data_IF_986913166356
#
_entry.id   IF_986913166356
#
_cell.length_a   1.000
_cell.length_b   1.000
_cell.length_c   1.000
_cell.angle_alpha   90.00
_cell.angle_beta   90.00
_cell.angle_gamma   90.00
#
_symmetry.space_group_name_H-M   'P 1'
#
loop_
_entity.id
_entity.type
_entity.pdbx_description
1 polymer ?
#
# COMPACT_ATOMS: atom_id res chain seq x y z
N UNK A 1 -27.28 37.87 28.23
CA UNK A 1 -27.76 37.45 27.53
C UNK A 1 -26.75 37.31 26.07
N UNK A 2 -26.23 35.78 26.20
CA UNK A 2 -26.04 34.90 25.63
C UNK A 2 -26.13 34.28 24.43
N UNK A 3 -25.80 34.74 23.49
CA UNK A 3 -25.76 34.13 21.86
C UNK A 3 -24.89 33.25 21.71
N UNK A 4 -25.03 32.09 22.18
CA UNK A 4 -23.92 30.97 21.90
C UNK A 4 -24.11 30.23 20.50
N UNK A 5 -23.48 31.24 19.66
CA UNK A 5 -23.31 30.80 18.34
C UNK A 5 -22.87 29.15 18.84
N UNK A 6 -23.43 28.16 18.10
CA UNK A 6 -22.88 26.77 17.79
C UNK A 6 -22.24 27.15 16.36
N UNK A 7 -20.39 26.44 16.54
CA UNK A 7 -20.18 26.55 15.16
C UNK A 7 -20.76 25.65 14.14
N UNK A 8 -20.67 26.06 12.93
CA UNK A 8 -21.88 24.96 11.95
C UNK A 8 -20.82 23.60 11.90
N UNK A 9 -21.85 22.81 12.08
CA UNK A 9 -21.65 21.26 12.21
C UNK A 9 -21.15 20.26 10.88
N UNK A 10 -20.70 21.38 9.27
CA UNK A 10 -21.39 20.44 8.38
C UNK A 10 -20.23 20.71 7.70
N UNK A 11 -18.90 21.34 7.71
CA UNK A 11 -17.78 21.55 6.77
C UNK A 11 -17.32 20.22 6.07
N UNK A 12 -17.04 19.70 7.24
CA UNK A 12 -16.07 18.48 7.40
C UNK A 12 -16.65 17.07 6.30
N UNK A 13 -17.92 16.83 6.31
CA UNK A 13 -19.00 16.25 5.52
C UNK A 13 -18.68 16.56 4.72
N UNK A 14 -18.65 17.48 3.82
CA UNK A 14 -18.88 18.03 2.54
C UNK A 14 -17.68 18.26 1.84
N UNK A 15 -16.46 17.84 2.56
CA UNK A 15 -15.19 17.38 1.73
C UNK A 15 -14.57 15.92 1.73
N UNK A 16 -15.28 14.75 2.43
CA UNK A 16 -15.21 13.87 2.18
C UNK A 16 -16.12 13.35 1.02
N UNK A 17 -17.30 13.81 0.89
CA UNK A 17 -18.16 13.27 -0.12
C UNK A 17 -17.83 13.73 -1.16
N UNK A 18 -17.09 14.70 -1.56
CA UNK A 18 -16.58 15.04 -2.65
C UNK A 18 -15.41 14.10 -3.60
N UNK A 19 -14.87 13.67 -2.51
CA UNK A 19 -13.17 12.93 -2.92
C UNK A 19 -13.82 11.27 -3.64
N UNK A 20 -13.62 11.28 -4.83
CA UNK A 20 -13.57 9.94 -5.29
C UNK A 20 -13.12 8.68 -4.88
N UNK A 21 -13.74 7.57 -4.59
CA UNK A 21 -13.20 6.45 -4.18
C UNK A 21 -11.22 6.07 -4.59
N UNK A 22 -10.86 5.64 -4.27
CA UNK A 22 -9.28 5.22 -4.76
C UNK A 22 -9.31 4.38 -6.05
N UNK A 23 -10.42 3.12 -6.21
CA UNK A 23 -11.00 2.79 -7.54
C UNK A 23 -11.16 3.22 -8.71
N UNK A 24 -12.32 4.39 -8.24
CA UNK A 24 -12.47 5.13 -9.08
C UNK A 24 -11.04 6.61 -9.80
N UNK A 25 -10.61 6.75 -9.01
CA UNK A 25 -9.21 7.64 -9.49
C UNK A 25 -8.56 6.78 -9.88
N UNK A 26 -8.40 5.47 -9.83
CA UNK A 26 -7.33 4.35 -10.47
C UNK A 26 -8.16 4.17 -11.86
N UNK A 27 -9.18 3.80 -11.70
CA UNK A 27 -9.67 3.43 -13.49
C UNK A 27 -9.92 5.02 -13.92
N UNK A 28 -9.79 6.11 -13.48
CA UNK A 28 -9.93 7.42 -14.34
C UNK A 28 -8.66 7.59 -15.24
N UNK A 29 -7.44 7.10 -14.05
CA UNK A 29 -6.11 7.20 -14.32
C UNK A 29 -5.92 6.11 -15.66
N UNK A 30 -6.30 4.76 -15.74
CA UNK A 30 -6.15 3.84 -16.36
C UNK A 30 -6.62 4.20 -17.71
N UNK A 31 -8.18 4.86 -17.81
CA UNK A 31 -8.63 5.43 -19.27
C UNK A 31 -8.04 6.45 -19.65
N UNK A 32 -7.41 7.88 -18.98
CA UNK A 32 -6.58 8.37 -19.50
C UNK A 32 -5.09 8.12 -19.58
N UNK A 33 -4.61 7.28 -19.47
CA UNK A 33 -2.93 6.84 -19.76
C UNK A 33 -3.65 5.81 -20.76
N UNK A 34 -4.48 5.10 -21.17
CA UNK A 34 -4.72 4.55 -22.12
C UNK A 34 -5.57 5.29 -23.30
N UNK A 35 -5.89 6.24 -23.22
CA UNK A 35 -5.84 7.24 -24.25
C UNK A 35 -4.99 8.04 -24.62
N UNK A 36 -3.89 8.32 -23.63
CA UNK A 36 -2.52 9.14 -24.27
C UNK A 36 -1.73 7.84 -25.11
N UNK A 37 -2.34 6.64 -25.04
CA UNK A 37 -1.33 5.67 -25.81
C UNK A 37 -1.88 6.20 -27.40
N UNK A 38 -2.64 6.62 -27.68
CA UNK A 38 -3.10 7.01 -29.41
C UNK A 38 -2.13 8.21 -29.50
N UNK A 39 -1.70 9.16 -28.71
CA UNK A 39 -1.65 10.44 -29.01
C UNK A 39 0.17 10.35 -28.72
N UNK A 40 0.80 9.86 -27.98
CA UNK A 40 1.93 9.69 -27.51
C UNK A 40 2.70 8.32 -28.68
N UNK A 41 3.89 8.75 -28.99
CA UNK A 41 4.30 7.64 -29.66
C UNK A 41 5.29 6.38 -28.47
N UNK A 42 5.07 5.47 -29.10
CA UNK A 42 5.90 4.27 -28.43
C UNK A 42 7.05 4.96 -28.25
N UNK A 43 8.13 4.17 -27.37
CA UNK A 43 9.84 4.51 -27.31
C UNK A 43 10.71 3.33 -26.42
N UNK A 44 11.58 2.78 -26.84
CA UNK A 44 12.26 2.20 -25.93
C UNK A 44 13.67 2.47 -25.70
N UNK A 45 14.44 2.09 -24.95
CA UNK A 45 15.78 2.32 -24.88
C UNK A 45 16.70 0.86 -25.04
N UNK A 46 17.52 0.51 -26.26
CA UNK A 46 18.08 -0.75 -25.72
C UNK A 46 18.53 -1.11 -24.77
N UNK A 47 18.57 -2.39 -24.29
CA UNK A 47 19.05 -2.60 -22.59
C UNK A 47 20.20 -3.51 -23.07
N UNK A 48 20.67 -3.03 -22.33
CA UNK A 48 22.55 -4.41 -22.11
C UNK A 48 22.75 -4.38 -20.47
N UNK A 49 23.24 -5.57 -20.10
CA UNK A 49 23.92 -6.02 -18.97
C UNK A 49 25.12 -5.46 -18.76
N UNK A 50 24.98 -4.55 -17.44
CA UNK A 50 25.73 -3.62 -16.38
C UNK A 50 26.39 -4.74 -15.38
N UNK A 51 27.51 -5.24 -15.50
CA UNK A 51 28.27 -6.22 -14.96
C UNK A 51 28.76 -5.43 -13.37
N UNK A 52 28.64 -3.70 -13.68
CA UNK A 52 28.82 -3.36 -12.01
C UNK A 52 27.47 -3.48 -11.18
N UNK A 53 26.56 -3.44 -11.71
CA UNK A 53 25.04 -3.60 -11.37
C UNK A 53 24.12 -4.39 -10.89
N UNK A 54 24.86 -5.51 -12.05
CA UNK A 54 24.41 -6.81 -11.95
C UNK A 54 22.93 -6.69 -12.29
N UNK A 55 22.50 -6.41 -13.31
CA UNK A 55 21.05 -6.18 -13.83
C UNK A 55 20.87 -5.33 -15.70
N UNK A 56 19.89 -5.36 -16.58
CA UNK A 56 19.90 -5.04 -17.66
C UNK A 56 19.67 -3.28 -16.99
N UNK A 57 20.83 -2.22 -17.69
CA UNK A 57 20.24 -1.09 -17.73
C UNK A 57 20.05 -0.60 -18.88
N UNK A 58 19.06 0.58 -19.23
CA UNK A 58 19.06 1.13 -20.42
C UNK A 58 20.55 2.01 -21.19
N UNK A 59 20.89 1.66 -22.06
CA UNK A 59 22.06 2.33 -22.80
C UNK A 59 21.49 3.73 -23.11
N UNK A 60 22.41 4.51 -22.79
CA UNK A 60 22.03 6.45 -22.75
C UNK A 60 22.10 6.51 -24.48
N UNK A 61 21.42 7.64 -25.15
CA UNK A 61 21.62 7.77 -26.06
C UNK A 61 21.01 6.55 -27.40
N UNK A 62 20.67 5.96 -26.79
CA UNK A 62 19.87 4.30 -27.80
C UNK A 62 18.20 4.62 -27.60
N UNK A 63 17.78 5.78 -27.22
CA UNK A 63 16.00 5.54 -27.55
C UNK A 63 15.70 5.84 -29.37
N UNK A 64 15.22 4.82 -29.32
CA UNK A 64 14.18 4.70 -30.55
C UNK A 64 12.53 4.46 -30.40
N UNK A 65 11.92 5.13 -31.50
CA UNK A 65 10.72 5.53 -31.20
C UNK A 65 10.53 3.47 -31.90
N UNK A 66 9.37 2.55 -31.24
CA UNK A 66 8.64 1.41 -31.77
C UNK A 66 7.19 1.43 -32.41
N UNK A 67 6.98 0.45 -32.80
CA UNK A 67 5.75 0.53 -33.35
C UNK A 67 4.42 0.53 -32.03
N UNK A 68 3.56 1.48 -32.61
CA UNK A 68 2.50 2.03 -31.47
C UNK A 68 1.26 1.23 -31.05
N UNK A 69 1.32 0.27 -29.87
CA UNK A 69 0.25 -0.38 -29.20
C UNK A 69 -0.47 0.36 -28.61
N UNK A 70 -1.36 1.15 -29.63
CA UNK A 70 -3.03 1.92 -28.88
C UNK A 70 -3.79 0.89 -27.59
N UNK A 71 -4.25 1.01 -26.64
CA UNK A 71 -5.20 0.10 -25.41
C UNK A 71 -6.67 -0.01 -25.92
N UNK A 72 -6.53 -1.03 -25.99
CA UNK A 72 -8.02 -0.73 -26.47
C UNK A 72 -9.08 -1.05 -25.12
N UNK A 73 -10.71 -1.01 -25.46
CA UNK A 73 -11.64 -0.84 -24.64
C UNK A 73 -11.11 -2.65 -23.63
N UNK A 74 -10.85 -3.32 -24.63
CA UNK A 74 -10.67 -4.96 -23.49
C UNK A 74 -9.65 -4.58 -22.38
N UNK A 75 -8.64 -3.67 -23.22
CA UNK A 75 -7.42 -3.83 -22.50
C UNK A 75 -7.15 -3.07 -21.14
N UNK A 76 -8.01 -2.13 -21.27
CA UNK A 76 -8.68 -0.90 -20.41
C UNK A 76 -9.63 -1.70 -19.29
N UNK A 77 -10.34 -2.75 -19.10
CA UNK A 77 -11.48 -3.36 -18.20
C UNK A 77 -10.45 -4.49 -17.70
N UNK A 78 -9.41 -5.31 -18.47
CA UNK A 78 -7.97 -5.82 -17.83
C UNK A 78 -7.20 -5.58 -17.34
N UNK A 79 -6.82 -3.86 -17.28
CA UNK A 79 -5.91 -3.33 -16.61
C UNK A 79 -5.56 -3.77 -15.19
N UNK A 80 -6.89 -3.81 -14.53
CA UNK A 80 -6.83 -3.93 -13.01
C UNK A 80 -6.46 -5.25 -12.85
N UNK A 81 -7.10 -6.16 -13.73
CA UNK A 81 -6.38 -7.58 -13.49
C UNK A 81 -5.23 -7.97 -14.02
N UNK A 82 -4.66 -7.22 -14.91
CA UNK A 82 -3.23 -7.29 -15.42
C UNK A 82 -1.79 -6.80 -14.64
N UNK A 83 -2.59 -5.87 -13.30
CA UNK A 83 -1.84 -5.08 -12.55
C UNK A 83 -1.81 -6.15 -11.52
N UNK A 84 -2.38 -6.98 -11.00
CA UNK A 84 -2.67 -8.22 -10.28
C UNK A 84 -1.23 -9.32 -10.97
N UNK A 85 -1.68 -9.52 -11.75
CA UNK A 85 -0.88 -10.53 -12.51
C UNK A 85 -1.16 -10.21 -14.04
N UNK A 86 -0.01 -9.98 -14.77
CA UNK A 86 -0.24 -10.15 -16.30
C UNK A 86 -0.37 -11.27 -16.95
N UNK A 87 -1.00 -11.84 -17.15
CA UNK A 87 -1.53 -13.30 -18.19
C UNK A 87 -0.80 -13.30 -19.44
N UNK A 88 -0.38 -12.39 -20.08
CA UNK A 88 0.32 -13.05 -21.18
C UNK A 88 1.83 -12.76 -21.11
N UNK A 89 2.66 -11.73 -19.84
CA UNK A 89 3.98 -12.28 -19.87
C UNK A 89 4.36 -13.04 -18.42
N UNK A 90 3.10 -13.79 -18.16
CA UNK A 90 2.82 -14.55 -16.67
C UNK A 90 3.54 -13.67 -15.30
N UNK A 91 4.17 -12.58 -15.43
CA UNK A 91 4.81 -11.62 -14.52
C UNK A 91 3.55 -11.73 -13.11
N UNK A 92 4.39 -11.64 -12.49
CA UNK A 92 3.84 -11.23 -10.85
C UNK A 92 4.10 -10.20 -10.59
N UNK A 93 2.97 -9.29 -10.40
CA UNK A 93 2.73 -7.71 -10.25
C UNK A 93 2.58 -7.57 -8.46
N UNK A 94 1.04 -7.10 -8.75
CA UNK A 94 0.72 -6.61 -7.04
C UNK A 94 0.24 -8.52 -6.41
N UNK A 95 0.24 -9.43 -6.90
CA UNK A 95 -0.33 -11.12 -6.11
C UNK A 95 0.81 -11.12 -5.13
N UNK A 96 1.88 -10.78 -5.38
CA UNK A 96 2.96 -11.44 -3.96
C UNK A 96 2.49 -10.18 -2.60
N UNK A 97 2.02 -9.28 -2.75
CA UNK A 97 1.21 -8.68 -1.63
C UNK A 97 -0.29 -9.01 -1.40
N UNK A 98 -0.64 -8.71 -2.11
CA UNK A 98 -1.86 -9.49 -1.99
C UNK A 98 -2.07 -11.06 -1.13
N UNK A 99 -1.35 -12.05 -1.83
CA UNK A 99 -1.14 -13.33 -0.81
C UNK A 99 -0.36 -13.06 0.48
N UNK A 100 0.55 -12.05 0.48
CA UNK A 100 0.92 -11.84 1.86
C UNK A 100 0.25 -11.36 2.61
N UNK A 101 -0.84 -10.48 2.48
CA UNK A 101 -2.01 -9.58 3.34
C UNK A 101 -2.40 -11.10 3.84
N UNK A 102 -2.83 -11.98 2.60
CA UNK A 102 -3.83 -12.93 3.13
C UNK A 102 -3.61 -13.97 4.06
N UNK A 103 -2.11 -14.39 4.10
CA UNK A 103 -1.32 -15.21 5.12
C UNK A 103 -1.54 -14.85 6.24
N UNK A 104 -1.32 -13.27 6.41
CA UNK A 104 -0.97 -12.46 7.49
C UNK A 104 -2.29 -12.44 8.25
N UNK A 105 -3.35 -12.07 7.60
CA UNK A 105 -4.55 -12.08 8.42
C UNK A 105 -5.25 -13.65 9.12
N UNK A 106 -4.35 -14.66 8.09
CA UNK A 106 -4.99 -15.91 8.61
C UNK A 106 -3.94 -16.36 9.70
N UNK A 107 -2.64 -15.76 10.12
CA UNK A 107 -1.64 -15.63 10.97
C UNK A 107 -2.15 -15.27 12.31
N UNK A 108 -2.76 -14.00 11.98
CA UNK A 108 -3.60 -12.82 12.80
C UNK A 108 -4.75 -13.93 13.68
N UNK A 109 -5.94 -14.64 12.78
CA UNK A 109 -6.33 -15.03 13.28
C UNK A 109 -6.28 -15.63 13.84
N UNK A 110 -5.44 -17.05 13.55
CA UNK A 110 -5.05 -18.28 14.72
C UNK A 110 -4.94 -17.40 15.69
N UNK A 111 -3.76 -16.73 15.57
CA UNK A 111 -3.46 -16.30 17.17
C UNK A 111 -4.49 -15.38 18.17
N UNK A 112 -5.46 -14.86 17.57
CA UNK A 112 -6.50 -13.87 17.93
C UNK A 112 -7.24 -15.52 18.22
N UNK A 113 -7.62 -15.91 17.94
CA UNK A 113 -8.27 -17.62 18.53
C UNK A 113 -7.73 -18.18 19.37
N UNK A 114 -6.53 -18.20 19.49
CA UNK A 114 -5.53 -19.05 20.50
C UNK A 114 -5.29 -18.09 21.72
N UNK A 115 -6.06 -16.93 21.76
CA UNK A 115 -5.46 -15.64 23.04
C UNK A 115 -4.42 -15.73 22.93
N UNK A 116 -3.10 -16.08 22.21
CA UNK A 116 -1.88 -16.06 22.16
C UNK A 116 -1.76 -14.27 22.50
N UNK A 117 -1.96 -13.48 21.57
CA UNK A 117 -1.96 -12.28 21.38
C UNK A 117 -2.25 -11.39 23.13
N UNK A 118 -3.43 -11.88 23.29
CA UNK A 118 -3.93 -10.84 24.85
C UNK A 118 -2.95 -11.76 25.80
N UNK A 119 -2.06 -12.72 26.06
CA UNK A 119 -1.44 -13.17 26.50
C UNK A 119 0.00 -12.70 26.53
N UNK A 120 0.46 -12.33 25.72
CA UNK A 120 1.84 -11.83 24.93
C UNK A 120 1.92 -10.43 25.46
N UNK A 121 0.77 -9.75 25.30
CA UNK A 121 0.46 -8.48 25.47
C UNK A 121 0.47 -8.52 27.33
N UNK A 122 -0.07 -9.08 27.50
CA UNK A 122 -0.49 -9.29 29.34
C UNK A 122 1.13 -9.65 29.88
N UNK A 123 2.27 -10.48 29.16
CA UNK A 123 3.22 -10.56 29.81
C UNK A 123 4.14 -9.36 29.16
N UNK A 124 3.72 -8.66 28.42
CA UNK A 124 4.40 -7.36 28.35
C UNK A 124 4.14 -6.35 29.28
N UNK A 125 2.89 -6.33 29.54
CA UNK A 125 3.00 -5.42 30.26
C UNK A 125 3.01 -5.58 31.90
N UNK A 126 3.30 -6.54 31.99
CA UNK A 126 4.10 -7.16 33.51
C UNK A 126 4.88 -6.83 33.75
N UNK A 127 6.22 -6.92 32.44
CA UNK A 127 7.46 -6.45 32.77
C UNK A 127 8.05 -4.88 32.37
N UNK A 128 6.72 -4.55 32.00
CA UNK A 128 6.88 -3.35 31.93
C UNK A 128 6.03 -2.20 33.06
N UNK A 129 5.47 -2.61 33.87
CA UNK A 129 4.80 -2.20 35.41
C UNK A 129 5.82 -1.29 35.83
N UNK A 130 5.04 -0.10 35.83
CA UNK A 130 6.12 1.37 36.35
C UNK A 130 6.80 2.13 35.53
N UNK A 131 6.82 1.41 33.98
CA UNK A 131 7.52 1.80 33.28
C UNK A 131 7.07 2.07 31.88
N UNK A 132 5.51 2.41 32.17
CA UNK A 132 4.69 1.80 30.49
C UNK A 132 5.22 3.06 29.10
N UNK A 133 5.57 4.12 29.79
CA UNK A 133 5.90 4.88 28.54
C UNK A 133 6.89 4.36 28.14
N UNK A 134 8.04 3.39 28.11
CA UNK A 134 8.67 3.10 27.61
C UNK A 134 7.71 2.39 26.72
N UNK A 135 7.19 1.83 26.40
CA UNK A 135 6.07 1.21 25.43
C UNK A 135 6.16 1.74 24.07
N UNK A 136 5.94 2.97 24.18
CA UNK A 136 6.11 4.37 22.94
C UNK A 136 7.26 4.01 22.34
N UNK A 137 8.58 4.44 22.76
CA UNK A 137 9.47 4.40 22.38
C UNK A 137 9.79 2.74 21.68
N UNK A 138 9.78 1.56 22.46
CA UNK A 138 10.03 0.62 21.76
C UNK A 138 9.39 0.18 20.63
N UNK A 139 7.68 0.55 20.53
CA UNK A 139 7.32 -0.02 19.93
C UNK A 139 6.98 1.37 18.16
N UNK A 140 7.86 2.49 18.39
CA UNK A 140 8.24 3.48 17.98
C UNK A 140 9.43 2.70 16.84
N UNK A 141 10.36 2.40 17.94
CA UNK A 141 11.33 1.53 17.08
C UNK A 141 10.99 0.40 16.20
N UNK A 142 10.59 -0.37 16.60
CA UNK A 142 10.20 -1.39 15.97
C UNK A 142 9.06 -1.49 14.70
N UNK A 143 8.23 -0.22 14.84
CA UNK A 143 7.48 0.07 13.92
C UNK A 143 8.39 0.44 12.85
N UNK A 144 9.25 1.53 12.81
CA UNK A 144 10.14 2.84 12.04
C UNK A 144 11.29 1.60 11.23
N UNK A 145 11.67 0.55 12.17
CA UNK A 145 12.76 -0.41 11.51
C UNK A 145 11.68 -1.16 10.81
N UNK A 146 10.64 -1.76 11.27
CA UNK A 146 10.24 -2.59 9.81
C UNK A 146 9.96 -1.86 8.65
N UNK A 147 9.37 -0.67 8.85
CA UNK A 147 8.81 0.38 7.91
C UNK A 147 9.76 0.46 6.92
N UNK A 148 10.97 0.72 7.26
CA UNK A 148 12.33 1.35 6.83
C UNK A 148 12.94 -0.03 6.26
N UNK A 149 13.01 -0.91 6.85
CA UNK A 149 13.84 -2.09 5.97
C UNK A 149 12.72 -3.08 4.79
N UNK A 150 11.56 -3.34 5.33
CA UNK A 150 10.90 -4.28 4.68
C UNK A 150 9.46 -3.65 4.34
N UNK A 151 9.27 -2.29 4.35
CA UNK A 151 7.79 -1.37 3.96
C UNK A 151 6.68 -2.33 4.87
N UNK A 152 6.95 -2.27 5.82
CA UNK A 152 6.10 -2.98 6.84
C UNK A 152 4.34 -1.81 6.65
N UNK A 153 4.03 -1.04 6.05
CA UNK A 153 3.11 0.01 6.24
C UNK A 153 1.55 -0.70 6.28
N UNK A 154 1.64 -2.04 4.88
CA UNK A 154 0.00 -2.49 4.94
C UNK A 154 -0.12 -3.18 6.60
N UNK A 155 0.94 -4.21 7.21
CA UNK A 155 0.95 -5.11 8.30
C UNK A 155 0.50 -4.13 9.63
N UNK A 156 0.92 -2.82 9.23
CA UNK A 156 0.68 -1.47 10.63
C UNK A 156 -0.61 -1.45 11.13
N UNK A 157 -1.89 -1.50 10.14
CA UNK A 157 -3.07 -1.46 10.08
C UNK A 157 -3.40 -2.26 10.88
N UNK A 158 -2.84 -3.48 11.27
CA UNK A 158 -3.76 -4.75 11.57
C UNK A 158 -3.07 -4.75 13.13
N UNK A 159 -1.77 -3.94 13.48
CA UNK A 159 -1.19 -4.27 14.73
C UNK A 159 -1.73 -2.71 15.43
N UNK A 160 -2.77 -1.79 14.96
CA UNK A 160 -3.34 -0.98 15.20
C UNK A 160 -4.58 -1.24 16.16
N UNK A 161 -5.17 -2.54 16.00
CA UNK A 161 -6.25 -3.07 16.46
C UNK A 161 -6.25 -3.26 17.44
N UNK A 162 -4.49 -3.72 17.90
CA UNK A 162 -3.95 -4.12 18.96
C UNK A 162 -3.38 -3.24 20.12
N UNK A 163 -2.76 -2.58 19.51
CA UNK A 163 -1.87 -1.63 19.85
C UNK A 163 -2.85 -0.18 20.88
N UNK A 164 -3.75 0.28 20.19
CA UNK A 164 -4.33 1.32 20.42
C UNK A 164 -5.16 0.78 22.03
N UNK A 165 -6.11 -0.28 21.83
CA UNK A 165 -6.73 -0.29 23.55
C UNK A 165 -5.08 -1.04 24.42
N UNK A 166 -3.55 -1.74 24.18
CA UNK A 166 -2.50 -1.32 25.29
C UNK A 166 -2.45 -0.13 25.40
N UNK A 167 -2.12 1.14 24.86
CA UNK A 167 -1.54 1.73 25.04
C UNK A 167 -2.71 2.74 26.14
N UNK A 168 -3.81 2.50 25.81
CA UNK A 168 -4.96 3.44 26.50
C UNK A 168 -5.19 2.67 27.81
N UNK A 169 -4.92 1.67 28.12
CA UNK A 169 -4.88 0.58 29.46
C UNK A 169 -3.91 1.23 30.21
#
# INVERSE_FOLDING_TARGET
MTEDETPPENAENDLASRFPTAYTILFCLIALVAALTWIIPAGQYERAMNEEVGREVAVPGTYQTVDPNPQGFVDVMLAPTAGFYDPDSYAANAIDVALFVLFLGGFLGVMNATGAIDTGIRSAMRHLEGHEIWMIPILMTLFALGGTTYGMAEETLAFYAILVPVILA
#
